data_IF_966862322611
#
_entry.id   IF_966862322611
#
_cell.length_a   1.000
_cell.length_b   1.000
_cell.length_c   1.000
_cell.angle_alpha   90.00
_cell.angle_beta   90.00
_cell.angle_gamma   90.00
#
_symmetry.space_group_name_H-M   'P 1'
#
loop_
_entity.id
_entity.type
_entity.pdbx_description
1 polymer ?
#
# COMPACT_ATOMS: atom_id res chain seq x y z
N UNK A 1 -8.52 -7.27 -1.56
CA UNK A 1 -9.36 -7.90 -0.82
C UNK A 1 -9.75 -7.95 0.55
N UNK A 2 -10.91 -7.99 1.12
CA UNK A 2 -11.01 -8.23 2.63
C UNK A 2 -10.42 -9.38 3.37
N UNK A 3 -9.79 -10.95 2.55
CA UNK A 3 -8.90 -11.80 2.74
C UNK A 3 -7.52 -11.40 3.00
N UNK A 4 -7.52 -10.76 2.07
CA UNK A 4 -5.78 -10.45 2.03
C UNK A 4 -5.24 -9.44 2.92
N UNK A 5 -6.10 -8.39 3.66
CA UNK A 5 -5.96 -7.20 4.45
C UNK A 5 -5.75 -8.42 5.93
N UNK A 6 -6.60 -9.25 6.35
CA UNK A 6 -6.83 -10.69 7.42
C UNK A 6 -5.39 -10.94 7.31
N UNK A 7 -5.15 -11.70 6.28
CA UNK A 7 -3.79 -12.09 6.02
C UNK A 7 -2.51 -11.30 6.26
N UNK A 8 -2.68 -10.09 5.77
CA UNK A 8 -1.54 -9.26 6.64
C UNK A 8 -1.38 -8.87 7.73
N UNK A 9 -2.48 -8.73 8.66
CA UNK A 9 -2.70 -8.88 9.94
C UNK A 9 -2.34 -10.10 10.72
N UNK A 10 -2.70 -11.00 10.35
CA UNK A 10 -2.12 -12.42 11.01
C UNK A 10 -0.47 -12.59 10.90
N UNK A 11 -0.35 -12.22 9.63
CA UNK A 11 1.54 -12.24 9.24
C UNK A 11 2.38 -11.29 10.54
N UNK A 12 1.94 -9.92 10.90
CA UNK A 12 1.91 -8.75 11.09
C UNK A 12 2.18 -9.40 12.67
N UNK A 13 1.09 -9.81 13.15
CA UNK A 13 1.21 -10.48 14.44
C UNK A 13 2.20 -11.68 14.43
N UNK A 14 2.63 -12.75 13.34
CA UNK A 14 3.61 -13.38 13.58
C UNK A 14 5.18 -13.12 13.77
N UNK A 15 5.06 -12.09 12.61
CA UNK A 15 6.29 -11.44 12.22
C UNK A 15 7.08 -10.32 13.49
N UNK A 16 6.09 -9.46 14.28
CA UNK A 16 6.34 -8.42 14.89
C UNK A 16 6.94 -8.71 16.25
N UNK A 17 7.76 -7.83 16.67
CA UNK A 17 8.38 -7.90 17.79
C UNK A 17 8.40 -6.78 18.89
N UNK A 18 7.14 -5.98 18.32
CA UNK A 18 6.92 -4.57 19.07
C UNK A 18 6.41 -3.65 18.01
N UNK A 19 5.89 -2.58 17.91
CA UNK A 19 5.71 -1.82 17.75
C UNK A 19 5.92 -1.54 16.29
N UNK A 20 6.33 -2.05 15.32
CA UNK A 20 6.44 -2.33 13.75
C UNK A 20 5.26 -1.62 13.08
N UNK A 21 4.91 -0.94 12.04
CA UNK A 21 3.88 -1.31 11.10
C UNK A 21 4.54 -1.72 10.12
N UNK A 22 3.24 -2.49 9.58
CA UNK A 22 3.60 -3.49 8.67
C UNK A 22 2.68 -2.88 7.42
N UNK A 23 2.91 -2.49 6.38
CA UNK A 23 1.80 -1.82 5.27
C UNK A 23 2.56 -2.60 3.78
N UNK A 24 1.51 -3.37 3.72
CA UNK A 24 1.31 -4.37 2.04
C UNK A 24 1.29 -3.40 1.20
N UNK A 25 2.09 -4.03 0.30
CA UNK A 25 2.16 -3.47 -1.02
C UNK A 25 1.18 -3.91 -1.51
N UNK A 26 0.38 -2.81 -1.93
CA UNK A 26 -0.84 -2.79 -2.90
C UNK A 26 -1.20 -2.53 -4.50
N UNK A 27 -1.94 -2.88 -5.27
CA UNK A 27 -1.97 -1.97 -6.91
C UNK A 27 -2.67 -0.78 -6.52
N UNK A 28 -2.52 0.17 -7.36
CA UNK A 28 -3.70 1.23 -8.00
C UNK A 28 -4.26 0.87 -8.60
N UNK A 29 -4.89 1.98 -8.98
CA UNK A 29 -5.91 1.93 -10.04
C UNK A 29 -6.48 3.26 -10.16
N UNK A 30 -6.56 3.62 -11.59
CA UNK A 30 -7.06 5.00 -11.92
C UNK A 30 -9.12 4.95 -11.36
N UNK A 31 -9.87 5.08 -10.99
CA UNK A 31 -11.31 5.39 -10.34
C UNK A 31 -11.63 5.51 -12.14
N UNK A 32 -11.37 5.85 -12.83
CA UNK A 32 -12.25 6.01 -14.58
C UNK A 32 -11.68 4.50 -14.86
N UNK A 33 -10.60 4.34 -14.66
CA UNK A 33 -10.40 2.60 -15.53
C UNK A 33 -11.03 1.74 -14.75
N UNK A 34 -11.18 1.81 -13.24
CA UNK A 34 -12.29 0.75 -12.85
C UNK A 34 -14.03 0.59 -12.89
N UNK A 35 -14.54 2.06 -13.21
CA UNK A 35 -15.31 2.45 -13.15
C UNK A 35 -15.94 1.72 -14.78
N UNK A 36 -15.11 2.40 -15.82
CA UNK A 36 -15.15 1.85 -17.66
C UNK A 36 -15.17 -0.24 -17.39
N UNK A 37 -14.59 -1.02 -16.53
CA UNK A 37 -14.22 -2.06 -16.31
C UNK A 37 -15.42 -2.51 -15.66
N UNK A 38 -16.09 -2.07 -14.74
CA UNK A 38 -17.68 -2.78 -14.03
C UNK A 38 -18.39 -2.23 -14.85
N UNK A 39 -18.59 -0.98 -15.55
CA UNK A 39 -19.60 -0.35 -16.41
C UNK A 39 -19.05 0.34 -17.77
N UNK A 40 -19.40 -0.59 -18.86
CA UNK A 40 -18.32 -0.06 -20.02
C UNK A 40 -19.42 0.77 -20.41
N UNK A 41 -19.20 1.97 -21.17
CA UNK A 41 -20.05 3.01 -21.39
C UNK A 41 -20.74 3.85 -20.55
N UNK A 42 -20.50 3.59 -19.20
CA UNK A 42 -21.41 4.52 -18.37
C UNK A 42 -20.98 5.60 -18.62
N UNK A 43 -21.75 6.85 -18.68
CA UNK A 43 -21.41 8.19 -18.61
C UNK A 43 -21.00 8.83 -16.81
N UNK A 44 -19.50 9.08 -17.10
CA UNK A 44 -18.95 9.69 -15.76
C UNK A 44 -19.16 11.20 -15.78
N UNK A 45 -19.80 11.85 -14.57
CA UNK A 45 -19.27 13.12 -14.19
C UNK A 45 -18.30 13.69 -13.18
N UNK A 46 -17.63 14.10 -13.87
CA UNK A 46 -16.46 15.31 -12.37
C UNK A 46 -17.37 15.95 -11.24
N UNK A 47 -17.10 15.44 -10.01
CA UNK A 47 -18.03 16.36 -9.02
C UNK A 47 -17.11 17.16 -8.32
N UNK A 48 -15.69 17.32 -8.65
CA UNK A 48 -14.90 17.90 -7.71
C UNK A 48 -14.65 17.03 -6.56
N UNK A 49 -13.75 17.42 -5.91
CA UNK A 49 -13.29 17.25 -4.46
C UNK A 49 -13.76 17.49 -3.25
N UNK A 50 -14.59 17.18 -2.39
CA UNK A 50 -15.48 16.85 -1.01
C UNK A 50 -14.10 17.70 0.34
N UNK A 51 -14.51 18.16 0.82
CA UNK A 51 -13.43 18.51 2.13
C UNK A 51 -13.05 17.19 2.73
N UNK A 52 -11.63 17.35 3.12
CA UNK A 52 -11.04 15.96 3.25
C UNK A 52 -11.13 14.68 2.43
N UNK A 53 -11.12 15.13 1.34
CA UNK A 53 -10.52 13.76 0.21
C UNK A 53 -9.19 14.65 -0.17
N UNK A 54 -8.33 13.34 -0.84
CA UNK A 54 -7.77 13.07 -1.50
C UNK A 54 -7.60 13.25 -2.80
N UNK A 55 -6.59 13.80 -3.36
CA UNK A 55 -6.46 12.82 -5.17
C UNK A 55 -5.93 11.73 -5.23
N UNK A 56 -4.74 11.65 -4.14
CA UNK A 56 -3.90 10.44 -3.66
C UNK A 56 -3.74 10.00 -2.46
N UNK A 57 -3.73 8.53 -2.31
CA UNK A 57 -3.57 8.28 -0.89
C UNK A 57 -1.97 8.15 -0.74
N UNK A 58 -2.15 8.28 0.48
CA UNK A 58 -0.14 7.66 1.32
C UNK A 58 -0.62 6.94 2.13
N UNK A 59 0.48 6.31 2.14
CA UNK A 59 0.59 5.18 3.16
C UNK A 59 1.78 5.03 3.82
N UNK A 60 2.85 5.40 3.10
CA UNK A 60 4.38 5.90 3.92
C UNK A 60 4.75 7.02 3.74
N UNK A 61 4.75 8.30 4.51
CA UNK A 61 5.65 9.37 4.36
C UNK A 61 7.01 9.77 3.89
N UNK A 62 7.20 10.61 3.66
CA UNK A 62 8.97 10.93 3.60
C UNK A 62 9.29 10.70 5.07
N UNK A 63 8.60 11.03 5.77
CA UNK A 63 9.27 11.28 7.59
C UNK A 63 9.43 9.98 7.87
N UNK A 64 8.61 9.15 7.73
CA UNK A 64 8.72 8.28 7.85
C UNK A 64 9.76 7.04 7.18
N UNK A 65 10.35 7.69 6.40
CA UNK A 65 11.34 6.97 5.35
C UNK A 65 12.56 6.35 5.84
N UNK A 66 12.85 7.27 6.90
CA UNK A 66 14.58 6.91 7.53
C UNK A 66 14.05 6.11 8.63
N UNK A 67 12.80 5.39 8.94
CA UNK A 67 13.00 4.12 9.64
C UNK A 67 12.09 2.48 8.57
N UNK A 68 11.85 3.51 7.36
CA UNK A 68 11.18 2.13 6.85
C UNK A 68 12.11 1.44 5.52
N UNK A 69 11.84 -0.39 5.82
CA UNK A 69 12.66 -0.97 4.99
C UNK A 69 11.73 -1.48 4.09
N UNK A 70 12.27 -1.91 3.19
CA UNK A 70 11.51 -2.95 2.00
C UNK A 70 11.26 -4.14 1.99
N UNK A 71 10.71 -4.93 2.17
CA UNK A 71 10.58 -6.45 1.83
C UNK A 71 9.67 -6.73 0.29
N UNK A 72 10.00 -7.98 0.13
CA UNK A 72 9.24 -8.18 -0.90
C UNK A 72 8.21 -7.96 -0.98
N UNK A 73 7.05 -8.24 -0.33
CA UNK A 73 5.49 -7.58 -0.66
C UNK A 73 4.88 -6.81 0.68
N UNK A 74 5.58 -6.13 1.75
CA UNK A 74 5.34 -5.09 2.48
C UNK A 74 6.76 -4.67 2.39
N UNK A 75 5.79 -3.39 3.55
CA UNK A 75 7.28 -2.15 3.86
C UNK A 75 7.28 -2.79 5.54
N UNK A 76 7.89 -2.17 6.36
CA UNK A 76 8.04 -2.29 7.71
C UNK A 76 9.00 -1.16 7.54
N UNK A 77 7.73 -0.27 8.90
CA UNK A 77 8.51 1.13 9.49
C UNK A 77 8.53 0.08 11.15
N UNK A 78 9.72 0.73 11.36
CA UNK A 78 10.31 0.98 12.84
C UNK A 78 9.90 2.44 13.36
N UNK A 79 9.83 1.85 15.16
CA UNK A 79 8.88 2.87 15.89
C UNK A 79 10.19 3.98 16.10
N UNK A 80 10.76 5.06 15.80
CA UNK A 80 11.51 6.31 15.98
C UNK A 80 11.55 6.10 18.11
N UNK A 81 10.88 6.27 18.73
CA UNK A 81 10.27 6.00 19.95
C UNK A 81 11.10 5.41 20.49
N UNK A 82 11.25 3.98 20.19
CA UNK A 82 12.09 3.14 20.90
C UNK A 82 13.38 3.04 20.57
N UNK A 83 14.61 2.79 21.22
CA UNK A 83 15.94 2.68 20.98
C UNK A 83 16.19 0.61 20.85
N UNK A 84 15.25 0.60 19.75
CA UNK A 84 15.45 -0.68 19.01
C UNK A 84 17.27 -0.35 18.36
N UNK A 85 17.64 -1.46 19.69
CA UNK A 85 18.72 -2.05 18.83
C UNK A 85 18.72 -2.21 17.37
N UNK A 86 19.29 -2.00 16.20
CA UNK A 86 19.32 -2.24 15.15
C UNK A 86 19.79 -3.50 14.52
N UNK A 87 19.21 -4.14 15.36
CA UNK A 87 19.20 -5.87 15.77
C UNK A 87 18.91 -6.23 14.12
N UNK A 88 20.10 -6.75 13.46
CA UNK A 88 19.47 -7.56 11.66
C UNK A 88 18.45 -8.45 11.93
N UNK A 89 17.92 -8.56 13.54
CA UNK A 89 16.94 -9.69 13.33
C UNK A 89 15.45 -8.76 12.61
N UNK A 90 15.70 -7.68 12.84
CA UNK A 90 14.04 -6.92 12.10
C UNK A 90 14.00 -6.53 11.39
N UNK A 91 15.62 -6.17 10.49
CA UNK A 91 15.54 -5.25 9.37
C UNK A 91 16.46 -6.67 8.43
N UNK A 92 16.34 -7.76 8.44
CA UNK A 92 17.18 -9.10 8.08
C UNK A 92 15.70 -9.24 6.72
N UNK A 93 16.55 -9.51 5.98
CA UNK A 93 16.00 -9.60 4.43
C UNK A 93 14.99 -8.58 3.79
N UNK A 94 15.28 -6.89 4.29
CA UNK A 94 14.48 -5.67 3.92
C UNK A 94 15.21 -5.72 3.44
N UNK A 95 15.31 -3.94 2.19
CA UNK A 95 16.42 -3.21 2.53
C UNK A 95 15.81 -1.87 2.59
N UNK A 96 16.62 -1.01 3.54
CA UNK A 96 16.15 0.32 3.91
C UNK A 96 15.48 1.37 2.40
N UNK A 97 14.62 2.20 2.40
CA UNK A 97 14.34 2.92 1.71
C UNK A 97 15.16 4.11 1.41
N UNK A 98 15.24 4.90 0.32
CA UNK A 98 15.95 6.23 0.23
C UNK A 98 15.38 6.59 1.21
N UNK A 99 16.23 8.14 1.89
CA UNK A 99 15.23 9.25 2.57
C UNK A 99 14.09 9.71 2.08
N UNK A 100 14.19 10.30 0.72
CA UNK A 100 12.82 10.86 0.36
C UNK A 100 12.12 10.14 -0.44
N UNK A 101 11.63 8.56 0.16
CA UNK A 101 10.78 7.33 -0.15
C UNK A 101 9.25 8.32 0.26
N UNK A 102 8.39 7.99 -0.55
CA UNK A 102 7.25 7.97 0.12
C UNK A 102 5.99 6.54 -0.97
N UNK A 103 5.20 6.33 0.08
CA UNK A 103 4.83 5.23 -1.09
C UNK A 103 2.79 6.27 -1.09
N UNK A 104 2.62 5.94 -2.13
CA UNK A 104 1.73 7.03 -2.34
C UNK A 104 1.04 6.14 -3.72
N UNK A 105 -0.70 6.33 -4.15
CA UNK A 105 -1.18 6.23 -5.12
C UNK A 105 -0.23 6.24 -6.34
N UNK A 106 -0.18 7.65 -6.78
CA UNK A 106 0.35 7.90 -7.78
C UNK A 106 1.78 7.72 -8.34
N UNK A 107 2.53 7.39 -7.35
CA UNK A 107 3.88 6.87 -7.63
C UNK A 107 4.39 5.36 -7.52
N UNK A 108 2.88 4.32 -7.36
CA UNK A 108 2.91 3.26 -7.15
C UNK A 108 3.73 2.77 -8.46
N UNK A 109 4.67 1.75 -8.47
CA UNK A 109 4.94 0.68 -9.34
C UNK A 109 3.82 -0.32 -9.86
N UNK A 110 3.33 -0.92 -9.30
CA UNK A 110 2.20 -1.59 -9.42
C UNK A 110 1.11 -1.44 -9.77
N UNK A 111 0.31 -0.77 -11.17
CA UNK A 111 -0.80 -0.30 -11.68
C UNK A 111 -1.63 -1.43 -11.88
N UNK A 112 -2.85 -1.85 -11.66
CA UNK A 112 -3.73 -2.70 -12.45
C UNK A 112 -4.73 -1.77 -13.89
N UNK A 113 -4.31 -1.95 -14.71
CA UNK A 113 -4.59 -1.62 -15.69
C UNK A 113 -5.66 -2.61 -16.86
N UNK A 114 -6.27 -2.34 -17.88
CA UNK A 114 -6.63 -2.70 -19.21
C UNK A 114 -6.97 -4.07 -18.78
N UNK A 115 -6.65 -5.48 -19.22
CA UNK A 115 -6.78 -6.68 -19.13
C UNK A 115 -6.71 -7.35 -17.86
N UNK A 116 -5.50 -6.67 -16.89
CA UNK A 116 -4.94 -7.38 -16.19
C UNK A 116 -6.16 -6.67 -14.48
N UNK A 117 -6.71 -5.83 -14.77
CA UNK A 117 -7.13 -4.89 -14.16
C UNK A 117 -8.74 -5.95 -14.06
N UNK A 118 -9.26 -5.93 -15.46
CA UNK A 118 -10.67 -7.01 -15.69
C UNK A 118 -10.00 -8.56 -15.14
N UNK A 119 -9.27 -9.06 -15.36
CA UNK A 119 -9.15 -10.33 -14.36
C UNK A 119 -9.37 -10.22 -12.91
N UNK A 120 -8.22 -9.03 -12.53
CA UNK A 120 -8.41 -8.99 -11.22
C UNK A 120 -9.81 -8.96 -10.63
N UNK A 121 -10.71 -7.82 -11.50
CA UNK A 121 -12.19 -7.91 -11.15
C UNK A 121 -13.01 -9.09 -10.83
N UNK A 122 -12.31 -10.07 -11.70
CA UNK A 122 -13.40 -11.30 -11.86
C UNK A 122 -12.74 -12.56 -10.29
N UNK A 123 -11.64 -12.15 -9.94
CA UNK A 123 -10.93 -13.07 -8.95
C UNK A 123 -11.94 -12.19 -7.60
N UNK A 124 -12.23 -11.07 -7.54
CA UNK A 124 -13.15 -10.70 -6.41
C UNK A 124 -15.05 -10.92 -6.28
N UNK A 125 -14.95 -11.73 -4.98
CA UNK A 125 -15.83 -11.44 -4.92
C UNK A 125 -16.69 -10.79 -4.35
N UNK A 126 -17.80 -10.13 -4.83
CA UNK A 126 -18.82 -8.74 -4.41
C UNK A 126 -19.62 -9.35 -3.60
#
# INVERSE_FOLDING_TARGET
TLPEAVDTVFYAFREMKGSEIFVKKAYSVKIVDLAESIAPGVKMQETGMRPGEKLHEQLISSDEANFTYDFKQYYKILSPLNDWDSSESRTRGGKKVKEDFMYTSDKNDYWLKGHNLKLWLQDIEF
#
